data_IF_358589767800
#
_entry.id   IF_358589767800
#
_cell.length_a   1.000
_cell.length_b   1.000
_cell.length_c   1.000
_cell.angle_alpha   90.00
_cell.angle_beta   90.00
_cell.angle_gamma   90.00
#
_symmetry.space_group_name_H-M   'P 1'
#
loop_
_entity.id
_entity.type
_entity.pdbx_description
1 polymer ?
#
# COMPACT_ATOMS: atom_id res chain seq x y z
N UNK A 1 -47.10 2.85 -21.35
CA UNK A 1 -47.60 1.51 -20.81
C UNK A 1 -46.45 1.40 -19.57
N UNK A 2 -46.94 2.03 -18.42
CA UNK A 2 -45.97 1.90 -17.02
C UNK A 2 -45.67 0.35 -16.53
N UNK A 3 -44.43 -0.39 -16.82
CA UNK A 3 -44.28 -1.85 -16.53
C UNK A 3 -44.24 -1.56 -15.06
N UNK A 4 -45.14 -1.53 -14.23
CA UNK A 4 -44.84 -1.92 -12.60
C UNK A 4 -44.16 -3.54 -12.48
N UNK A 5 -42.91 -3.49 -12.39
CA UNK A 5 -42.06 -4.65 -12.07
C UNK A 5 -42.84 -5.14 -10.83
N UNK A 6 -43.64 -6.23 -10.04
CA UNK A 6 -43.56 -6.10 -8.58
C UNK A 6 -42.27 -6.37 -7.75
N UNK A 7 -42.45 -5.53 -7.22
CA UNK A 7 -41.02 -5.81 -6.05
C UNK A 7 -41.08 -6.88 -5.58
N UNK A 8 -39.62 -8.02 -5.71
CA UNK A 8 -40.08 -9.37 -4.58
C UNK A 8 -40.15 -8.92 -3.39
N UNK A 9 -41.02 -9.70 -2.85
CA UNK A 9 -41.26 -9.71 -1.39
C UNK A 9 -40.05 -10.06 -0.10
N UNK A 10 -38.90 -9.30 -0.32
CA UNK A 10 -37.90 -9.50 0.62
C UNK A 10 -38.06 -9.70 1.95
N UNK A 11 -39.35 -10.41 2.69
CA UNK A 11 -40.43 -10.14 3.86
C UNK A 11 -38.98 -10.48 4.67
N UNK A 12 -37.62 -11.26 4.75
CA UNK A 12 -36.74 -11.60 5.61
C UNK A 12 -36.00 -10.60 5.29
N UNK A 13 -35.38 -9.73 4.64
CA UNK A 13 -34.84 -8.09 4.64
C UNK A 13 -35.40 -7.25 6.11
N UNK A 14 -36.91 -7.63 6.27
CA UNK A 14 -37.35 -6.52 7.26
C UNK A 14 -37.18 -7.40 8.42
N UNK A 15 -36.59 -8.26 8.68
CA UNK A 15 -36.59 -8.94 10.01
C UNK A 15 -35.34 -7.62 10.58
N UNK A 16 -35.45 -7.66 12.24
CA UNK A 16 -34.70 -7.25 13.31
C UNK A 16 -33.30 -8.26 13.25
N UNK A 17 -32.44 -6.67 13.01
CA UNK A 17 -31.07 -7.03 12.79
C UNK A 17 -30.71 -7.64 14.11
N UNK A 18 -29.38 -8.62 14.36
CA UNK A 18 -28.67 -8.57 15.78
C UNK A 18 -29.09 -7.25 16.80
N UNK A 19 -29.22 -7.81 17.84
CA UNK A 19 -28.74 -6.18 18.90
C UNK A 19 -27.75 -5.45 19.03
N UNK A 20 -27.54 -4.40 18.95
CA UNK A 20 -26.22 -3.86 19.23
C UNK A 20 -25.46 -4.44 20.51
N UNK A 21 -26.06 -4.73 21.27
CA UNK A 21 -24.97 -5.78 22.55
C UNK A 21 -24.29 -6.92 21.75
N UNK A 22 -24.97 -7.60 21.01
CA UNK A 22 -24.21 -9.07 20.15
C UNK A 22 -23.26 -8.64 19.10
N UNK A 23 -23.91 -7.42 18.17
CA UNK A 23 -22.60 -7.13 17.42
C UNK A 23 -21.15 -6.55 18.14
N UNK A 24 -21.70 -5.51 19.12
CA UNK A 24 -20.32 -5.55 20.16
C UNK A 24 -19.42 -6.55 20.29
N UNK A 25 -20.77 -7.63 20.96
CA UNK A 25 -19.29 -8.62 21.86
C UNK A 25 -18.90 -8.83 20.71
N UNK A 26 -19.43 -9.04 18.89
CA UNK A 26 -18.57 -9.90 18.47
C UNK A 26 -17.28 -8.68 17.70
N UNK A 27 -17.55 -7.59 18.06
CA UNK A 27 -16.16 -7.03 17.75
C UNK A 27 -15.54 -6.69 18.84
N UNK A 28 -15.99 -6.77 20.40
CA UNK A 28 -14.56 -7.32 21.06
C UNK A 28 -13.82 -8.54 21.22
N UNK A 29 -14.25 -9.70 20.62
CA UNK A 29 -14.02 -11.19 20.65
C UNK A 29 -12.75 -10.81 18.89
N UNK A 30 -13.35 -9.56 18.10
CA UNK A 30 -12.52 -9.51 17.14
C UNK A 30 -11.05 -8.59 17.32
N UNK A 31 -11.66 -7.65 18.12
CA UNK A 31 -10.74 -7.00 18.42
C UNK A 31 -9.41 -7.51 19.16
N UNK A 32 -9.68 -8.51 20.23
CA UNK A 32 -8.65 -9.44 21.06
C UNK A 32 -8.05 -10.27 19.92
N UNK A 33 -8.75 -11.19 18.62
CA UNK A 33 -7.79 -11.37 18.04
C UNK A 33 -6.61 -10.90 17.06
N UNK A 34 -7.38 -9.20 16.48
CA UNK A 34 -6.86 -8.02 15.58
C UNK A 34 -5.48 -7.93 16.71
N UNK A 35 -5.61 -7.65 18.12
CA UNK A 35 -4.24 -7.49 18.89
C UNK A 35 -3.35 -8.80 18.90
N UNK A 36 -3.57 -9.86 18.93
CA UNK A 36 -2.75 -10.86 19.23
C UNK A 36 -1.88 -10.82 17.77
N UNK A 37 -2.61 -10.67 16.53
CA UNK A 37 -1.64 -10.40 15.32
C UNK A 37 -0.80 -9.46 15.37
N UNK A 38 -1.47 -8.33 15.80
CA UNK A 38 -0.44 -6.95 15.72
C UNK A 38 0.51 -7.30 16.88
N UNK A 39 0.55 -8.19 17.56
CA UNK A 39 1.41 -8.34 18.57
C UNK A 39 2.67 -9.26 17.96
N UNK A 40 1.76 -10.14 16.97
CA UNK A 40 2.99 -11.26 16.46
C UNK A 40 3.75 -10.40 15.21
N UNK A 41 2.84 -9.34 14.95
CA UNK A 41 3.29 -8.49 13.33
C UNK A 41 4.69 -7.30 14.11
N UNK A 42 4.54 -6.96 15.49
CA UNK A 42 5.45 -6.47 16.30
C UNK A 42 6.60 -6.66 16.49
N UNK A 43 6.85 -8.08 17.11
CA UNK A 43 7.56 -9.09 17.32
C UNK A 43 8.25 -9.03 15.71
N UNK A 44 7.81 -9.45 14.59
CA UNK A 44 8.55 -10.12 13.13
C UNK A 44 9.06 -8.57 12.72
N UNK A 45 8.57 -7.21 12.91
CA UNK A 45 9.22 -6.41 12.70
C UNK A 45 10.27 -6.59 13.48
N UNK A 46 10.75 -6.10 14.84
CA UNK A 46 11.65 -6.22 15.97
C UNK A 46 12.76 -7.57 15.30
N UNK A 47 12.31 -8.61 14.95
CA UNK A 47 13.80 -9.82 14.31
C UNK A 47 14.11 -9.47 13.39
N UNK A 48 13.10 -8.68 11.89
CA UNK A 48 13.67 -7.89 11.03
C UNK A 48 14.84 -7.34 11.31
N UNK A 49 14.52 -6.20 12.21
CA UNK A 49 15.37 -5.04 12.74
C UNK A 49 16.49 -5.99 13.22
N UNK A 50 16.75 -6.69 13.73
CA UNK A 50 17.73 -7.15 14.45
C UNK A 50 18.72 -7.82 13.63
N UNK A 51 18.27 -8.27 12.28
CA UNK A 51 18.96 -8.75 11.26
C UNK A 51 19.74 -8.42 10.27
N UNK A 52 19.72 -6.67 10.39
CA UNK A 52 19.89 -6.07 9.07
C UNK A 52 21.50 -4.80 9.67
N UNK A 53 21.79 -4.87 10.43
CA UNK A 53 23.13 -4.83 11.44
C UNK A 53 24.20 -6.19 11.20
N UNK A 54 25.60 -5.69 11.38
CA UNK A 54 26.89 -6.15 11.64
C UNK A 54 26.35 -6.69 13.10
N UNK A 55 26.21 -7.50 13.71
CA UNK A 55 26.40 -8.30 15.28
C UNK A 55 27.68 -7.54 15.70
N UNK A 56 27.91 -6.97 16.11
CA UNK A 56 29.05 -6.85 17.03
C UNK A 56 28.71 -7.22 18.47
N UNK A 57 29.23 -8.48 18.97
CA UNK A 57 28.87 -9.06 20.03
C UNK A 57 28.52 -8.14 21.07
N UNK A 58 28.68 -7.38 21.45
CA UNK A 58 29.00 -6.62 22.25
C UNK A 58 27.29 -5.18 22.52
N UNK A 59 26.86 -4.82 21.51
CA UNK A 59 25.83 -4.72 21.21
C UNK A 59 24.30 -4.71 21.74
N UNK A 60 24.08 -4.70 23.08
CA UNK A 60 22.80 -4.77 23.89
C UNK A 60 22.09 -4.21 23.26
N UNK A 61 20.51 -4.59 23.82
CA UNK A 61 19.33 -3.98 23.08
C UNK A 61 19.02 -2.80 23.08
N UNK A 62 19.76 -1.47 23.60
CA UNK A 62 19.29 -0.46 23.38
C UNK A 62 19.15 0.40 22.51
N UNK A 63 18.94 -0.27 21.13
CA UNK A 63 18.61 0.79 19.72
C UNK A 63 17.49 0.74 19.37
N UNK A 64 16.62 0.10 20.06
CA UNK A 64 15.19 -0.15 20.17
C UNK A 64 14.71 1.21 20.72
N UNK A 65 15.34 1.86 21.21
CA UNK A 65 15.09 3.16 22.25
C UNK A 65 14.25 4.41 21.00
N UNK A 66 12.91 5.14 21.54
CA UNK A 66 12.54 6.05 21.24
C UNK A 66 11.85 6.18 19.97
N UNK A 67 11.82 6.85 19.26
CA UNK A 67 11.41 7.25 17.82
C UNK A 67 11.20 5.81 16.96
N UNK A 68 12.18 4.95 16.72
CA UNK A 68 12.30 3.88 16.63
C UNK A 68 10.88 2.79 16.49
N UNK A 69 10.77 2.79 18.12
CA UNK A 69 10.26 1.69 18.13
C UNK A 69 8.61 2.27 17.87
N UNK A 70 8.49 3.61 17.82
CA UNK A 70 7.22 4.22 17.66
C UNK A 70 7.00 4.26 15.99
N UNK A 71 7.89 4.17 15.78
CA UNK A 71 7.78 3.68 14.13
C UNK A 71 6.74 2.77 13.53
N UNK A 72 8.00 1.94 13.90
CA UNK A 72 7.70 0.24 14.03
C UNK A 72 6.36 0.00 14.56
N UNK A 73 6.17 0.35 15.01
CA UNK A 73 4.57 0.18 15.80
C UNK A 73 3.71 0.68 15.48
N UNK A 74 3.85 2.14 14.94
CA UNK A 74 2.66 2.58 13.39
C UNK A 74 3.22 1.57 12.46
N UNK A 75 4.38 1.32 11.68
CA UNK A 75 4.67 0.63 10.52
C UNK A 75 3.71 -1.27 10.25
N UNK A 76 3.68 -1.73 11.91
CA UNK A 76 3.15 -3.07 12.10
C UNK A 76 1.84 -2.69 12.11
N UNK A 77 0.82 -1.24 12.19
CA UNK A 77 -0.37 -0.89 12.35
C UNK A 77 -0.80 -0.79 11.17
N UNK A 78 0.13 -0.41 9.98
CA UNK A 78 -0.26 0.50 8.78
C UNK A 78 0.17 0.10 7.55
N UNK A 79 1.04 -1.24 7.53
CA UNK A 79 1.82 -1.71 6.28
C UNK A 79 0.66 -2.91 6.12
N UNK A 80 -0.43 -2.88 5.06
CA UNK A 80 -1.44 -3.89 5.09
C UNK A 80 -0.83 -5.24 3.70
N UNK A 81 0.33 -4.58 2.92
CA UNK A 81 0.91 -5.04 1.67
C UNK A 81 1.67 -6.65 2.48
N UNK A 82 2.43 -6.76 3.75
CA UNK A 82 3.10 -7.66 4.12
C UNK A 82 2.08 -9.03 4.91
N UNK A 83 0.77 -8.09 4.53
CA UNK A 83 0.47 -9.06 5.84
C UNK A 83 -1.45 -8.81 5.58
N UNK A 84 -2.10 -9.81 3.97
CA UNK A 84 -2.94 -8.86 3.86
C UNK A 84 -4.58 -9.49 5.16
N UNK A 85 -4.06 -10.25 5.39
CA UNK A 85 -5.02 -11.27 6.42
C UNK A 85 -5.41 -9.99 7.65
N UNK A 86 -4.05 -9.30 8.02
CA UNK A 86 -4.19 -8.80 9.69
C UNK A 86 -4.87 -7.56 9.03
N UNK A 87 -4.94 -6.90 7.82
CA UNK A 87 -5.62 -5.82 7.16
C UNK A 87 -6.88 -5.77 7.16
N UNK A 88 -7.58 -6.89 6.42
CA UNK A 88 -9.01 -7.61 6.17
C UNK A 88 -9.53 -7.33 7.91
N UNK A 89 -8.99 -8.48 8.71
CA UNK A 89 -9.25 -8.65 10.15
C UNK A 89 -9.35 -6.94 11.32
N UNK A 90 -8.47 -6.50 10.85
CA UNK A 90 -8.45 -5.19 11.54
C UNK A 90 -9.41 -4.28 10.70
N UNK A 91 -9.68 -3.80 9.53
CA UNK A 91 -11.15 -3.45 8.97
C UNK A 91 -12.07 -4.08 9.17
N UNK A 92 -12.57 -5.30 9.19
CA UNK A 92 -13.93 -5.96 9.72
C UNK A 92 -14.24 -5.39 11.00
N UNK A 93 -13.23 -5.54 11.76
CA UNK A 93 -13.06 -5.79 13.46
C UNK A 93 -13.76 -3.98 13.53
N UNK A 94 -13.01 -3.09 13.42
CA UNK A 94 -13.44 -1.54 13.12
C UNK A 94 -14.97 -1.63 12.43
N UNK A 95 -15.52 -1.95 11.54
CA UNK A 95 -16.48 -1.65 10.73
C UNK A 95 -17.48 -2.39 11.62
N UNK A 96 -17.12 -3.72 12.13
CA UNK A 96 -18.25 -4.65 12.99
C UNK A 96 -18.72 -3.35 14.53
N UNK A 97 -17.14 -2.86 14.73
CA UNK A 97 -17.62 -2.08 16.04
C UNK A 97 -18.44 -0.93 15.75
N UNK A 98 -17.91 -0.22 14.67
CA UNK A 98 -18.75 1.19 14.24
C UNK A 98 -20.28 1.17 13.84
N UNK A 99 -20.52 -0.20 13.43
CA UNK A 99 -22.17 -0.99 13.26
C UNK A 99 -22.63 -0.72 14.57
N UNK A 100 -22.57 -1.53 15.75
CA UNK A 100 -22.62 -1.57 16.88
C UNK A 100 -22.94 -0.35 17.69
N UNK A 101 -21.69 0.68 17.39
CA UNK A 101 -22.05 1.99 18.20
C UNK A 101 -23.07 2.69 17.36
N UNK A 102 -23.21 2.61 16.38
CA UNK A 102 -24.10 3.75 15.27
C UNK A 102 -25.39 2.67 15.44
N UNK A 103 -25.86 1.14 15.58
CA UNK A 103 -27.07 0.80 16.08
C UNK A 103 -27.93 1.24 17.65
N UNK A 104 -26.85 1.83 19.05
CA UNK A 104 -27.01 2.21 19.38
C UNK A 104 -27.57 3.67 19.59
N UNK A 105 -26.70 4.84 19.22
CA UNK A 105 -27.25 6.13 18.59
C UNK A 105 -26.11 6.49 17.58
N UNK A 106 -27.01 6.41 16.62
CA UNK A 106 -26.48 6.62 14.76
C UNK A 106 -25.72 7.89 14.71
N UNK A 107 -25.97 9.11 15.16
CA UNK A 107 -25.12 10.17 15.12
C UNK A 107 -23.46 9.98 16.18
N UNK A 108 -23.60 9.94 17.10
CA UNK A 108 -22.70 9.44 18.22
C UNK A 108 -21.84 8.29 17.77
N UNK A 109 -22.21 7.06 17.06
CA UNK A 109 -21.33 6.22 16.66
C UNK A 109 -20.65 6.87 15.64
N UNK A 110 -21.15 7.24 14.43
CA UNK A 110 -20.92 7.92 12.92
C UNK A 110 -19.79 8.87 13.99
N UNK A 111 -19.81 9.92 14.40
CA UNK A 111 -19.15 11.14 14.77
C UNK A 111 -17.17 10.28 15.74
N UNK A 112 -17.72 8.98 16.30
CA UNK A 112 -17.01 8.21 17.23
C UNK A 112 -16.01 7.98 16.24
N UNK A 113 -16.51 7.04 14.83
CA UNK A 113 -15.86 6.35 14.16
C UNK A 113 -15.24 7.88 13.18
N UNK A 114 -15.78 8.78 12.70
CA UNK A 114 -14.92 9.87 12.57
C UNK A 114 -13.79 10.43 12.97
N UNK A 115 -14.06 10.67 14.95
CA UNK A 115 -12.64 10.83 15.31
C UNK A 115 -11.42 9.41 15.14
N UNK A 116 -11.75 8.52 15.35
CA UNK A 116 -11.19 7.18 15.29
C UNK A 116 -10.13 7.21 14.00
N UNK A 117 -10.67 7.28 12.90
CA UNK A 117 -9.70 7.53 11.25
C UNK A 117 -9.51 8.40 11.34
N UNK A 118 -9.75 9.40 11.74
CA UNK A 118 -8.94 10.75 12.02
C UNK A 118 -7.45 10.55 12.83
N UNK A 119 -7.62 10.11 14.04
CA UNK A 119 -6.28 10.01 15.09
C UNK A 119 -5.67 8.72 14.29
N UNK A 120 -6.15 7.75 13.68
CA UNK A 120 -5.57 6.39 12.93
C UNK A 120 -4.61 7.27 11.56
N UNK A 121 -5.21 7.98 10.83
CA UNK A 121 -4.56 8.50 9.35
C UNK A 121 -3.45 9.60 10.31
N UNK A 122 -3.74 9.82 11.38
CA UNK A 122 -2.79 10.74 11.99
C UNK A 122 -1.58 10.29 12.21
N UNK A 123 -1.36 8.70 12.51
CA UNK A 123 -0.14 7.51 12.31
C UNK A 123 0.84 7.88 11.39
N UNK A 124 0.36 7.32 10.38
CA UNK A 124 1.20 8.03 9.18
C UNK A 124 2.09 8.96 9.03
N UNK A 125 1.25 10.27 9.36
CA UNK A 125 1.94 11.39 9.23
C UNK A 125 3.25 11.22 10.76
N UNK A 126 2.82 11.27 11.37
CA UNK A 126 3.27 11.05 12.65
C UNK A 126 4.99 10.26 12.24
N UNK A 127 4.42 9.55 12.25
CA UNK A 127 5.61 8.21 10.68
C UNK A 127 6.44 8.97 10.15
N UNK A 128 6.23 9.82 9.28
CA UNK A 128 6.63 10.82 8.47
C UNK A 128 7.47 11.62 9.14
N UNK A 129 7.20 12.57 10.10
CA UNK A 129 7.69 13.48 10.99
C UNK A 129 8.65 12.95 11.85
N UNK A 130 8.45 12.14 12.65
CA UNK A 130 9.23 11.11 13.64
C UNK A 130 10.72 11.14 12.37
N UNK A 131 10.35 10.00 11.51
CA UNK A 131 11.63 9.75 10.93
C UNK A 131 12.65 10.77 10.10
N UNK A 132 11.60 11.92 9.96
CA UNK A 132 12.41 13.09 9.47
C UNK A 132 13.11 13.77 10.69
N UNK A 133 12.37 13.74 11.67
CA UNK A 133 13.33 14.65 12.79
C UNK A 133 14.65 13.84 13.33
N UNK A 134 14.67 12.36 13.01
CA UNK A 134 15.74 11.43 13.53
C UNK A 134 16.69 11.24 11.79
N UNK A 135 16.65 11.49 10.76
CA UNK A 135 17.33 11.15 9.86
C UNK A 135 18.02 12.21 9.37
N UNK A 136 19.27 12.35 9.32
CA UNK A 136 19.83 13.46 8.47
C UNK A 136 20.06 13.54 7.27
N UNK A 137 19.79 12.49 6.48
CA UNK A 137 19.43 12.32 5.27
C UNK A 137 18.71 10.48 4.75
N UNK A 138 18.40 10.67 3.19
CA UNK A 138 18.11 9.33 2.83
C UNK A 138 18.45 7.99 3.58
N UNK A 139 20.14 8.22 3.33
CA UNK A 139 21.10 7.18 3.33
C UNK A 139 20.92 6.42 4.54
N UNK A 140 20.60 7.94 5.85
CA UNK A 140 20.51 7.08 7.17
C UNK A 140 19.14 6.52 8.03
N UNK A 141 18.29 6.80 6.72
CA UNK A 141 16.65 5.72 6.72
C UNK A 141 16.86 4.25 6.80
N UNK A 142 16.38 3.96 8.21
CA UNK A 142 16.21 2.72 8.22
C UNK A 142 14.67 2.11 7.17
N UNK A 143 14.49 1.13 6.39
CA UNK A 143 13.19 1.41 6.03
C UNK A 143 12.76 -0.04 6.59
N UNK A 144 11.52 -0.04 7.09
CA UNK A 144 10.75 -1.05 7.82
C UNK A 144 9.75 -2.08 6.86
N UNK A 145 9.89 -1.58 5.89
CA UNK A 145 9.19 -2.70 4.97
C UNK A 145 9.91 -3.09 3.52
N UNK A 146 9.62 -4.15 3.07
CA UNK A 146 10.12 -3.96 1.67
C UNK A 146 10.42 -3.54 0.69
N UNK A 147 9.25 -2.86 0.58
CA UNK A 147 9.09 -1.94 -0.95
C UNK A 147 9.41 -0.78 -0.48
N UNK A 148 9.03 -0.47 0.80
CA UNK A 148 10.02 1.28 1.41
C UNK A 148 11.62 0.85 1.41
N UNK A 149 11.99 -0.11 1.20
CA UNK A 149 13.58 -0.91 1.06
C UNK A 149 13.82 -0.45 -0.18
N UNK A 150 12.77 -0.93 -0.94
CA UNK A 150 13.23 -0.68 -2.80
C UNK A 150 13.18 0.53 -2.99
N UNK A 151 12.33 1.30 -2.56
CA UNK A 151 12.16 2.91 -2.67
C UNK A 151 13.32 3.80 -2.17
N UNK A 152 13.94 3.34 -0.84
CA UNK A 152 14.82 4.38 -0.31
C UNK A 152 15.97 3.80 -0.74
N UNK A 153 16.76 2.82 -1.55
CA UNK A 153 17.91 2.47 -1.55
C UNK A 153 18.20 2.40 -3.18
N UNK A 154 19.29 2.17 -3.78
CA UNK A 154 20.06 2.25 -5.09
C UNK A 154 19.30 3.81 -5.88
N UNK A 155 19.20 3.63 -6.61
CA UNK A 155 18.41 4.89 -8.19
C UNK A 155 17.69 5.08 -7.83
N UNK A 156 16.54 4.89 -7.60
CA UNK A 156 15.25 4.88 -6.84
C UNK A 156 15.16 6.06 -5.84
N UNK A 157 16.34 5.88 -5.49
CA UNK A 157 16.45 6.72 -3.99
C UNK A 157 16.31 8.37 -3.94
N UNK A 158 16.86 8.37 -5.34
CA UNK A 158 17.02 10.19 -6.04
C UNK A 158 15.73 10.14 -7.03
N UNK A 159 14.54 9.56 -7.41
CA UNK A 159 13.63 9.45 -8.12
C UNK A 159 12.63 9.65 -7.27
N UNK A 160 11.69 10.57 -7.48
CA UNK A 160 10.19 10.86 -6.90
C UNK A 160 8.96 11.08 -8.07
N UNK A 161 8.47 9.96 -7.91
CA UNK A 161 7.39 9.90 -8.96
C UNK A 161 6.24 10.25 -8.00
N UNK A 162 5.39 11.52 -7.96
CA UNK A 162 4.15 11.95 -7.80
C UNK A 162 3.54 10.96 -8.11
N UNK A 163 2.03 10.58 -7.11
CA UNK A 163 0.61 10.10 -7.93
C UNK A 163 -0.34 10.97 -7.88
N UNK A 164 -0.21 11.53 -7.51
CA UNK A 164 -1.31 12.76 -7.15
C UNK A 164 -0.90 14.21 -7.51
N UNK A 165 -1.70 15.06 -7.74
CA UNK A 165 -1.46 16.90 -8.04
C UNK A 165 -1.02 17.34 -7.22
N UNK A 166 -0.86 17.10 -5.73
CA UNK A 166 -0.43 17.18 -4.46
C UNK A 166 1.33 17.37 -4.60
N UNK A 167 1.32 16.14 -4.61
CA UNK A 167 2.93 15.31 -4.90
C UNK A 167 3.57 15.80 -6.34
N UNK A 168 2.67 16.37 -6.82
CA UNK A 168 3.42 16.80 -8.30
C UNK A 168 3.98 18.40 -8.12
N UNK A 169 5.68 18.53 -7.89
CA UNK A 169 6.20 19.78 -7.71
C UNK A 169 6.21 20.74 -9.16
N UNK A 170 5.72 19.68 -10.24
CA UNK A 170 5.79 20.64 -11.47
C UNK A 170 4.29 21.42 -11.75
N UNK A 171 3.31 21.13 -11.20
CA UNK A 171 2.25 21.78 -11.82
C UNK A 171 2.60 23.29 -10.58
N UNK A 172 1.55 24.05 -11.28
CA UNK A 172 1.48 25.22 -10.74
C UNK A 172 0.56 25.25 -9.20
N UNK A 173 1.31 25.90 -8.12
CA UNK A 173 0.45 25.01 -6.47
C UNK A 173 -1.22 25.66 -6.99
N UNK A 174 -1.27 26.20 -7.55
CA UNK A 174 -2.93 26.85 -7.65
C UNK A 174 -4.00 26.27 -8.01
N UNK A 175 -3.43 25.35 -8.86
CA UNK A 175 -4.12 23.66 -9.60
C UNK A 175 -4.28 23.09 -8.54
N UNK A 176 -2.84 22.87 -7.21
CA UNK A 176 -3.22 21.87 -6.08
C UNK A 176 -4.43 22.43 -4.98
N UNK A 177 -4.17 23.78 -5.38
CA UNK A 177 -5.31 24.61 -3.89
C UNK A 177 -6.54 24.35 -4.51
N UNK A 178 -6.94 24.15 -6.06
CA UNK A 178 -8.42 24.57 -6.63
C UNK A 178 -8.92 22.61 -6.44
N UNK A 179 -7.72 21.81 -6.60
CA UNK A 179 -8.44 20.54 -6.92
C UNK A 179 -8.70 20.07 -4.97
N UNK A 180 -7.64 20.28 -4.11
CA UNK A 180 -7.91 20.64 -2.72
C UNK A 180 -9.45 20.86 -2.14
N UNK A 181 -9.37 22.14 -2.53
CA UNK A 181 -10.89 22.96 -2.23
C UNK A 181 -12.23 22.06 -2.32
N UNK A 182 -12.00 21.43 -3.97
CA UNK A 182 -12.95 20.96 -4.80
C UNK A 182 -13.51 19.68 -3.95
N UNK A 183 -12.17 19.06 -3.73
CA UNK A 183 -12.41 17.64 -2.34
C UNK A 183 -13.25 17.81 -1.34
N UNK A 184 -12.31 18.71 -0.21
CA UNK A 184 -12.68 19.13 0.66
C UNK A 184 -14.30 19.17 0.75
N UNK A 185 -14.92 20.11 -0.03
CA UNK A 185 -16.15 19.94 -0.42
C UNK A 185 -17.39 19.23 -0.18
N UNK A 186 -16.58 18.19 -1.54
CA UNK A 186 -17.47 17.14 -1.90
C UNK A 186 -17.21 16.04 -0.70
N UNK A 187 -16.48 15.73 -0.29
CA UNK A 187 -16.18 15.28 0.67
C UNK A 187 -17.16 15.40 1.71
N UNK A 188 -17.11 16.82 2.62
CA UNK A 188 -17.91 17.56 3.52
C UNK A 188 -19.04 17.36 3.38
N UNK A 189 -19.94 16.98 2.13
CA UNK A 189 -21.26 16.87 1.85
C UNK A 189 -21.54 15.53 1.75
N UNK A 190 -21.03 14.92 1.46
CA UNK A 190 -20.79 13.19 1.56
C UNK A 190 -21.01 12.97 3.11
N UNK A 191 -19.90 13.37 3.60
CA UNK A 191 -19.85 13.27 5.24
C UNK A 191 -21.46 14.00 6.02
N UNK A 192 -21.78 14.71 5.65
CA UNK A 192 -22.96 16.26 6.00
C UNK A 192 -23.99 15.29 5.66
N UNK A 193 -24.22 14.94 4.62
CA UNK A 193 -25.74 14.34 4.11
C UNK A 193 -25.32 12.63 4.51
N UNK A 194 -24.38 12.10 5.17
CA UNK A 194 -23.99 10.77 6.02
C UNK A 194 -24.55 10.98 7.27
N UNK A 195 -24.49 11.77 7.55
CA UNK A 195 -24.91 12.55 9.37
C UNK A 195 -26.22 12.62 9.94
N UNK A 196 -26.64 13.24 8.63
CA UNK A 196 -28.27 14.07 8.84
C UNK A 196 -29.16 12.32 7.85
N UNK A 197 -28.81 11.67 7.25
CA UNK A 197 -29.57 10.68 7.28
C UNK A 197 -29.69 9.85 8.08
N UNK A 198 -30.69 9.64 8.96
CA UNK A 198 -30.48 8.56 10.24
C UNK A 198 -31.73 7.86 9.94
N UNK A 199 -32.67 8.05 8.88
CA UNK A 199 -34.22 7.24 8.32
C UNK A 199 -33.49 7.14 7.03
N UNK A 200 -34.14 6.23 6.89
CA UNK A 200 -34.41 5.75 5.05
C UNK A 200 -35.88 4.82 4.64
N UNK A 201 -35.51 5.08 3.17
CA UNK A 201 -36.73 4.30 2.98
C UNK A 201 -36.78 2.67 3.01
N UNK A 202 -37.57 2.18 3.41
CA UNK A 202 -37.64 0.60 4.06
C UNK A 202 -37.77 0.18 2.62
N UNK A 203 -37.57 -1.21 2.78
CA UNK A 203 -37.09 -2.24 1.42
C UNK A 203 -38.80 -2.72 1.12
N UNK A 204 -39.95 -2.36 1.92
CA UNK A 204 -41.27 -2.37 1.71
C UNK A 204 -41.95 -0.79 0.58
N UNK A 205 -41.04 -0.01 1.01
CA UNK A 205 -41.40 1.23 0.14
C UNK A 205 -41.80 2.21 1.44
N UNK A 206 -41.84 1.92 2.63
CA UNK A 206 -42.38 2.91 3.53
C UNK A 206 -41.13 3.36 4.00
N UNK A 207 -41.46 4.88 4.59
CA UNK A 207 -40.44 6.07 4.79
C UNK A 207 -40.28 6.14 6.56
N UNK A 208 -39.40 6.54 7.05
CA UNK A 208 -38.70 6.69 7.72
C UNK A 208 -38.16 5.14 8.90
N UNK A 209 -37.52 4.25 7.96
CA UNK A 209 -37.00 3.24 8.93
C UNK A 209 -35.67 3.48 9.10
N UNK A 210 -35.25 3.62 11.07
CA UNK A 210 -34.00 3.69 11.49
C UNK A 210 -32.76 2.67 10.51
N UNK A 211 -32.03 3.90 9.99
CA UNK A 211 -30.48 3.09 9.56
C UNK A 211 -30.16 2.26 10.27
N UNK A 212 -29.70 0.86 9.54
CA UNK A 212 -29.06 -0.01 10.41
C UNK A 212 -29.65 -1.09 11.50
N UNK A 213 -31.60 -0.51 11.39
CA UNK A 213 -32.33 -1.67 12.45
C UNK A 213 -33.08 -2.91 11.68
N UNK A 214 -32.91 -3.19 10.55
CA UNK A 214 -33.42 -3.94 9.79
C UNK A 214 -32.15 -4.91 9.43
N UNK A 215 -32.34 -6.39 9.43
CA UNK A 215 -31.37 -7.31 8.41
C UNK A 215 -30.56 -7.06 7.06
N UNK A 216 -31.86 -6.07 6.45
CA UNK A 216 -31.28 -5.88 5.17
C UNK A 216 -30.68 -4.74 4.89
N UNK A 217 -30.30 -3.63 5.92
CA UNK A 217 -29.56 -2.91 5.90
C UNK A 217 -28.20 -3.37 6.95
N UNK A 218 -28.18 -4.22 7.63
CA UNK A 218 -27.20 -5.00 8.37
C UNK A 218 -26.36 -5.86 7.40
N UNK A 219 -27.33 -6.36 6.86
CA UNK A 219 -26.35 -7.50 5.38
C UNK A 219 -25.19 -6.32 4.56
N UNK A 220 -26.46 -5.21 4.05
CA UNK A 220 -25.86 -4.65 3.07
C UNK A 220 -24.61 -3.81 3.31
N UNK A 221 -24.60 -3.58 4.84
CA UNK A 221 -23.57 -2.68 5.62
C UNK A 221 -22.21 -3.72 5.32
N UNK A 222 -22.47 -4.99 5.90
CA UNK A 222 -21.66 -5.94 5.93
C UNK A 222 -21.08 -6.20 4.18
N UNK A 223 -21.91 -6.13 3.22
CA UNK A 223 -21.64 -6.09 2.20
C UNK A 223 -20.49 -4.90 1.71
N UNK A 224 -21.19 -3.31 1.89
CA UNK A 224 -19.71 -2.41 2.06
C UNK A 224 -18.61 -2.59 2.69
N UNK A 225 -18.99 -3.42 3.67
CA UNK A 225 -17.40 -3.52 4.81
C UNK A 225 -16.58 -4.02 3.54
N UNK A 226 -17.46 -5.49 2.86
CA UNK A 226 -16.40 -6.34 2.13
C UNK A 226 -15.86 -5.45 0.58
N UNK A 227 -16.82 -4.75 0.21
CA UNK A 227 -16.24 -3.78 -0.89
C UNK A 227 -15.27 -2.97 -0.61
N UNK A 228 -15.34 -2.38 0.74
CA UNK A 228 -13.90 -1.73 1.62
C UNK A 228 -12.77 -2.29 1.37
N UNK A 229 -12.74 -3.74 2.08
CA UNK A 229 -12.00 -4.25 2.23
C UNK A 229 -11.00 -4.66 0.39
N UNK A 230 -12.03 -4.93 -0.17
CA UNK A 230 -11.32 -5.23 -1.65
C UNK A 230 -11.00 -4.01 -2.23
N UNK A 231 -11.30 -2.65 -2.00
CA UNK A 231 -10.70 -1.09 -2.21
C UNK A 231 -9.58 -0.99 -1.75
N UNK A 232 -8.93 -1.83 -0.59
CA UNK A 232 -8.07 -1.72 0.97
C UNK A 232 -7.05 -2.54 0.21
N UNK A 233 -6.99 -3.78 -0.08
CA UNK A 233 -6.45 -4.92 -0.01
C UNK A 233 -6.20 -5.82 -1.63
N UNK A 234 -6.92 -4.94 -2.11
CA UNK A 234 -7.11 -5.30 -3.69
C UNK A 234 -5.85 -5.42 -4.87
N UNK A 235 -6.07 -5.90 -5.82
CA UNK A 235 -4.81 -6.08 -6.61
C UNK A 235 -4.12 -4.46 -7.02
N UNK A 236 -2.84 -4.56 -6.68
CA UNK A 236 -2.13 -3.58 -6.71
C UNK A 236 -1.92 -3.00 -8.28
N UNK A 237 -3.19 -3.12 -9.25
CA UNK A 237 -3.28 -2.08 -10.44
C UNK A 237 -4.18 -1.25 -10.68
N UNK A 238 -4.57 -1.16 -9.78
CA UNK A 238 -5.33 0.56 -9.32
C UNK A 238 -6.24 0.94 -8.27
N UNK A 239 -6.25 -0.98 -7.45
CA UNK A 239 -6.71 -0.46 -6.54
C UNK A 239 -6.47 -1.04 -5.15
N UNK A 240 -5.84 -0.15 -4.09
CA UNK A 240 -4.95 -0.77 -3.01
C UNK A 240 -3.89 0.02 -2.96
N UNK A 241 -3.32 0.92 -4.04
CA UNK A 241 -2.43 1.74 -4.03
C UNK A 241 -2.74 2.84 -2.60
N UNK A 242 -1.94 3.17 -1.85
CA UNK A 242 -2.04 4.40 -0.78
C UNK A 242 -2.48 5.83 -1.59
N UNK A 243 -3.40 6.19 -1.94
CA UNK A 243 -3.48 7.66 -2.42
C UNK A 243 -2.69 8.65 -1.94
N UNK A 244 -2.24 8.35 -0.04
CA UNK A 244 -0.65 9.22 -0.04
C UNK A 244 0.24 7.97 0.50
N UNK A 245 1.24 8.61 -0.74
CA UNK A 245 2.89 8.18 -0.68
C UNK A 245 3.19 8.50 0.43
N UNK A 246 3.65 7.77 1.33
CA UNK A 246 4.20 8.20 3.04
C UNK A 246 5.53 8.36 2.16
N UNK A 247 6.31 7.22 1.80
CA UNK A 247 7.58 7.35 1.07
C UNK A 247 8.06 8.35 0.50
N UNK A 248 7.29 8.84 -0.37
CA UNK A 248 7.52 10.41 -1.56
C UNK A 248 7.76 11.17 -0.48
N UNK A 249 6.91 11.30 0.47
CA UNK A 249 7.15 12.76 1.27
C UNK A 249 7.95 12.70 2.10
N UNK A 250 8.40 11.77 2.58
CA UNK A 250 9.83 11.43 3.33
C UNK A 250 11.12 11.83 2.95
N UNK A 251 10.93 11.09 1.44
CA UNK A 251 12.15 11.38 0.31
C UNK A 251 12.40 12.67 0.40
N UNK A 252 11.02 13.21 -0.03
CA UNK A 252 11.35 14.86 -0.67
C UNK A 252 11.69 15.51 0.11
N UNK A 253 10.91 15.11 1.81
CA UNK A 253 11.16 16.01 2.63
C UNK A 253 13.20 15.81 3.31
N UNK A 254 13.55 14.71 3.09
CA UNK A 254 14.76 14.18 3.16
C UNK A 254 15.47 15.57 2.47
N UNK A 255 15.10 15.03 1.15
CA UNK A 255 16.15 16.04 0.57
C UNK A 255 16.10 17.52 0.13
N UNK A 256 14.91 17.53 0.37
CA UNK A 256 14.62 19.47 1.02
C UNK A 256 15.27 19.69 2.48
N UNK A 257 15.87 19.12 3.01
CA UNK A 257 16.68 19.49 4.25
C UNK A 257 18.04 20.63 3.98
N UNK A 258 18.66 20.18 2.81
CA UNK A 258 19.55 21.08 2.13
C UNK A 258 18.62 21.60 0.56
N UNK A 259 19.74 22.90 -0.26
CA UNK A 259 19.43 23.49 -1.66
C UNK A 259 19.19 22.31 -2.34
N UNK A 260 18.40 21.49 -3.32
CA UNK A 260 18.79 20.88 -3.98
C UNK A 260 18.12 21.22 -5.60
N UNK A 261 18.24 20.22 -6.57
CA UNK A 261 17.80 20.86 -7.72
C UNK A 261 17.40 19.55 -8.60
N UNK A 262 16.08 19.46 -9.25
CA UNK A 262 15.67 18.53 -9.57
C UNK A 262 15.68 18.59 -11.06
N UNK A 263 15.54 17.57 -11.90
CA UNK A 263 15.76 17.61 -13.33
C UNK A 263 14.23 16.57 -13.68
N UNK A 264 13.42 17.21 -14.54
CA UNK A 264 12.53 16.10 -15.14
C UNK A 264 12.46 16.65 -16.86
N UNK A 265 11.96 15.23 -17.74
CA UNK A 265 11.47 15.30 -18.66
C UNK A 265 9.86 15.62 -19.01
N UNK A 266 9.50 17.35 -19.71
CA UNK A 266 7.93 17.05 -19.76
C UNK A 266 7.46 15.75 -20.67
N UNK A 267 6.52 15.02 -20.23
CA UNK A 267 5.61 14.49 -20.91
C UNK A 267 4.63 15.25 -21.88
N UNK A 268 4.87 16.25 -21.84
CA UNK A 268 3.22 16.94 -22.80
C UNK A 268 4.44 17.36 -24.68
N UNK A 269 5.56 16.54 -24.31
CA UNK A 269 6.13 16.60 -26.00
C UNK A 269 6.47 17.14 -26.28
N UNK A 270 7.69 18.27 -25.36
CA UNK A 270 8.46 18.86 -25.90
C UNK A 270 9.73 17.99 -25.63
N UNK A 271 9.98 17.55 -24.50
CA UNK A 271 11.23 16.76 -24.85
C UNK A 271 12.07 17.50 -23.78
N UNK A 272 12.37 18.85 -23.60
CA UNK A 272 12.55 19.99 -22.91
C UNK A 272 12.75 19.39 -21.39
N UNK A 273 14.09 18.97 -21.02
CA UNK A 273 14.49 19.03 -19.46
C UNK A 273 14.57 20.33 -19.08
N UNK A 274 13.77 20.25 -17.99
CA UNK A 274 13.68 21.44 -17.21
C UNK A 274 14.17 21.48 -15.31
N UNK A 275 14.45 22.57 -15.06
CA UNK A 275 14.97 22.10 -13.75
C UNK A 275 14.15 22.86 -12.76
N UNK A 276 13.90 22.44 -11.38
CA UNK A 276 13.55 22.91 -10.35
C UNK A 276 14.21 23.18 -9.02
N UNK A 277 14.57 24.74 -9.09
CA UNK A 277 15.31 24.73 -7.62
C UNK A 277 14.53 24.67 -6.52
N UNK A 278 14.98 24.15 -5.65
CA UNK A 278 14.28 24.18 -3.78
C UNK A 278 15.17 24.60 -3.15
N UNK A 279 14.91 25.46 -2.89
CA UNK A 279 15.32 26.28 -1.48
C UNK A 279 15.10 25.51 -0.18
N UNK A 280 16.10 25.03 0.83
CA UNK A 280 15.95 24.32 1.83
C UNK A 280 15.26 25.11 2.70
N UNK A 281 13.85 23.66 3.29
CA UNK A 281 12.73 24.24 3.94
C UNK A 281 11.82 24.87 3.16
N UNK A 282 11.72 24.91 2.24
CA UNK A 282 10.42 25.63 1.11
C UNK A 282 9.23 25.02 2.11
N UNK A 283 8.72 26.49 2.48
CA UNK A 283 7.64 26.11 2.98
C UNK A 283 6.35 25.49 2.58
N UNK A 284 5.92 25.49 1.33
CA UNK A 284 4.89 25.21 0.28
C UNK A 284 4.91 23.75 -0.11
N UNK A 285 6.10 23.17 0.32
CA UNK A 285 6.12 21.79 0.53
C UNK A 285 5.02 21.28 1.76
N UNK A 286 5.57 21.37 2.85
CA UNK A 286 4.62 21.34 4.23
C UNK A 286 2.84 21.63 3.97
N UNK A 287 2.88 22.94 2.93
CA UNK A 287 1.20 23.03 2.75
C UNK A 287 0.31 22.17 1.75
N UNK A 288 1.59 21.55 0.78
CA UNK A 288 1.30 20.44 0.01
C UNK A 288 0.83 18.94 0.63
N UNK A 289 1.63 18.58 1.10
CA UNK A 289 2.01 17.36 2.51
C UNK A 289 0.15 17.93 3.29
N UNK A 290 0.34 18.69 3.84
CA UNK A 290 -0.91 18.94 4.52
C UNK A 290 -2.07 18.54 3.74
N UNK A 291 -1.95 19.36 2.53
CA UNK A 291 -3.24 19.19 1.88
C UNK A 291 -3.54 17.58 1.16
N UNK A 292 -2.65 17.17 0.77
CA UNK A 292 -2.26 15.68 0.11
C UNK A 292 -2.47 14.49 1.37
N UNK A 293 -2.25 14.85 3.05
CA UNK A 293 -2.81 14.22 4.11
C UNK A 293 -4.32 14.43 4.30
N UNK A 294 -4.65 15.72 4.32
CA UNK A 294 -6.22 15.56 3.96
C UNK A 294 -7.06 15.41 3.70
N UNK A 295 -6.87 15.26 2.00
CA UNK A 295 -7.54 14.43 1.05
C UNK A 295 -7.13 13.12 1.05
N UNK A 296 -6.12 12.72 0.93
CA UNK A 296 -5.37 11.32 0.13
C UNK A 296 -5.48 10.36 1.40
N UNK A 297 -5.46 10.69 2.50
CA UNK A 297 -5.32 10.09 3.74
C UNK A 297 -6.47 10.12 4.54
N UNK A 298 -7.01 11.18 4.95
CA UNK A 298 -8.32 11.47 5.68
C UNK A 298 -9.69 11.29 5.55
N UNK A 299 -9.44 12.12 4.09
CA UNK A 299 -10.81 12.22 3.22
C UNK A 299 -10.99 10.76 2.98
N UNK A 300 -10.35 10.18 1.91
CA UNK A 300 -9.94 8.94 1.76
C UNK A 300 -10.97 7.86 2.59
N UNK A 301 -9.61 7.80 3.71
CA UNK A 301 -10.10 6.89 4.66
C UNK A 301 -11.76 6.62 5.40
N UNK A 302 -11.83 8.45 5.90
CA UNK A 302 -13.52 8.63 5.74
C UNK A 302 -14.57 8.50 4.70
N UNK A 303 -14.46 8.61 3.44
CA UNK A 303 -15.11 7.92 2.36
C UNK A 303 -15.16 6.25 2.25
N UNK A 304 -14.01 5.74 1.99
CA UNK A 304 -14.00 3.99 2.42
C UNK A 304 -14.93 3.43 3.49
N UNK A 305 -14.97 4.17 5.17
CA UNK A 305 -15.87 3.78 6.06
C UNK A 305 -17.01 4.30 6.44
N UNK A 306 -17.53 5.49 5.29
CA UNK A 306 -18.79 5.78 5.34
C UNK A 306 -19.94 4.98 3.95
N UNK A 307 -18.78 4.68 3.12
CA UNK A 307 -19.24 3.35 1.93
C UNK A 307 -20.09 2.55 2.56
N UNK A 308 -19.66 2.08 3.51
CA UNK A 308 -20.68 0.77 4.50
C UNK A 308 -22.19 1.41 5.09
N UNK A 309 -21.70 2.53 5.11
CA UNK A 309 -23.06 2.99 5.72
C UNK A 309 -24.26 3.65 4.67
N UNK A 310 -23.84 4.29 3.53
CA UNK A 310 -24.32 4.74 2.46
C UNK A 310 -24.65 3.35 1.59
N UNK A 311 -24.18 2.08 1.62
CA UNK A 311 -24.74 1.11 0.89
C UNK A 311 -25.78 0.26 1.94
N UNK A 312 -25.59 0.25 3.13
CA UNK A 312 -26.89 -0.31 4.11
C UNK A 312 -28.21 1.29 3.71
N UNK A 313 -28.15 2.51 3.55
CA UNK A 313 -29.09 3.04 3.28
C UNK A 313 -29.80 3.19 1.92
N UNK A 314 -29.11 2.65 0.96
CA UNK A 314 -29.83 2.12 -0.35
C UNK A 314 -30.57 1.26 -0.40
N UNK A 315 -31.90 1.38 -1.34
CA UNK A 315 -33.00 0.45 -1.42
C UNK A 315 -32.92 -0.50 -2.77
N UNK A 316 -31.80 -0.28 -3.84
CA UNK A 316 -31.38 -0.67 -5.06
C UNK A 316 -30.35 -1.29 -5.13
N UNK A 317 -29.57 -2.02 -5.53
CA UNK A 317 -28.42 -2.69 -5.80
C UNK A 317 -27.58 -1.88 -6.66
N UNK A 318 -28.24 -1.47 -7.93
CA UNK A 318 -28.15 -0.02 -8.69
C UNK A 318 -27.56 1.33 -7.95
N UNK A 319 -28.38 1.77 -7.15
CA UNK A 319 -27.98 2.54 -6.32
C UNK A 319 -26.55 2.42 -5.47
N UNK A 320 -26.42 1.10 -4.75
CA UNK A 320 -25.20 0.82 -4.15
C UNK A 320 -24.27 0.64 -5.15
N UNK A 321 -24.43 0.31 -6.50
CA UNK A 321 -23.12 0.51 -7.64
C UNK A 321 -22.68 2.46 -7.60
N UNK A 322 -23.89 2.85 -7.70
CA UNK A 322 -23.47 4.22 -8.16
C UNK A 322 -22.83 4.88 -7.39
N UNK A 323 -22.56 4.73 -6.05
CA UNK A 323 -22.54 5.24 -4.67
C UNK A 323 -21.09 4.62 -4.79
N UNK A 324 -21.48 3.82 -4.89
CA UNK A 324 -19.72 2.76 -5.09
C UNK A 324 -18.63 3.65 -5.50
N UNK A 325 -19.09 3.85 -7.24
CA UNK A 325 -18.50 4.12 -8.16
C UNK A 325 -18.47 6.13 -7.52
N UNK A 326 -19.29 6.82 -7.14
CA UNK A 326 -19.46 7.94 -7.00
C UNK A 326 -18.07 8.23 -5.77
N UNK A 327 -17.93 7.64 -4.64
CA UNK A 327 -17.10 7.73 -4.10
C UNK A 327 -15.71 7.44 -4.53
N UNK A 328 -15.20 6.64 -5.28
CA UNK A 328 -14.11 6.24 -5.92
C UNK A 328 -14.20 7.25 -6.97
N UNK A 329 -14.97 7.70 -7.59
CA UNK A 329 -14.20 9.04 -8.68
C UNK A 329 -14.07 10.42 -7.95
N UNK A 330 -14.80 10.41 -6.61
CA UNK A 330 -14.48 11.65 -5.65
C UNK A 330 -12.91 11.72 -5.08
N UNK A 331 -12.34 10.41 -4.82
CA UNK A 331 -10.66 10.14 -4.22
C UNK A 331 -10.16 9.89 -5.80
N UNK A 332 -10.24 9.89 -7.12
CA UNK A 332 -9.77 9.64 -7.92
C UNK A 332 -9.33 11.19 -8.70
N UNK A 333 -10.21 12.44 -8.13
CA UNK A 333 -9.88 13.24 -8.53
C UNK A 333 -8.41 14.40 -8.66
N UNK A 334 -7.84 13.87 -8.35
CA UNK A 334 -6.08 14.46 -7.47
C UNK A 334 -5.22 13.33 -8.48
N UNK A 335 -6.04 11.73 -8.95
CA UNK A 335 -4.60 11.03 -9.57
C UNK A 335 -4.38 11.50 -10.69
N UNK A 336 -3.11 11.57 -10.83
CA UNK A 336 -2.60 11.79 -12.26
C UNK A 336 -1.09 11.27 -11.92
N UNK A 337 -0.72 11.02 -13.20
CA UNK A 337 0.60 10.86 -13.23
C UNK A 337 1.26 11.96 -13.72
N UNK A 338 1.79 12.89 -12.73
CA UNK A 338 3.13 13.50 -12.87
C UNK A 338 4.12 13.19 -13.44
N UNK A 339 5.06 14.45 -13.48
CA UNK A 339 6.66 14.00 -13.83
C UNK A 339 7.58 13.19 -13.09
N UNK A 340 8.33 12.81 -13.60
CA UNK A 340 9.07 11.68 -12.80
C UNK A 340 10.76 12.80 -12.33
N UNK A 341 10.76 13.17 -10.69
CA UNK A 341 11.72 14.17 -10.50
C UNK A 341 12.88 13.65 -10.44
N UNK A 342 14.33 13.87 -10.85
CA UNK A 342 15.53 13.32 -10.68
C UNK A 342 15.98 14.32 -9.68
N UNK A 343 16.73 13.89 -9.03
CA UNK A 343 17.60 14.54 -8.01
C UNK A 343 19.01 14.83 -8.56
N UNK A 344 19.33 16.33 -9.08
CA UNK A 344 20.88 16.48 -9.82
C UNK A 344 21.78 16.29 -8.56
N UNK A 345 22.86 15.58 -8.64
CA UNK A 345 23.92 16.09 -7.50
C UNK A 345 24.34 17.25 -8.31
N UNK A 346 24.43 18.46 -7.35
CA UNK A 346 25.33 19.46 -6.93
C UNK A 346 26.84 19.43 -7.33
N UNK A 347 27.39 18.93 -8.78
CA UNK A 347 28.91 18.82 -8.98
C UNK A 347 29.05 19.73 -9.15
N UNK A 348 29.62 20.07 -7.43
CA UNK A 348 30.35 21.85 -8.06
C UNK A 348 31.69 21.85 -8.71
N UNK A 349 30.79 22.03 -10.10
CA UNK A 349 32.05 22.93 -10.70
C UNK A 349 32.74 23.79 -10.44
N UNK A 350 33.77 23.43 -9.48
CA UNK A 350 35.04 24.97 -9.16
C UNK A 350 36.12 24.60 -10.72
N UNK A 351 34.91 25.09 -11.61
CA UNK A 351 36.04 25.82 -13.09
C UNK A 351 36.91 26.62 -12.21
N UNK A 352 38.16 26.04 -11.70
CA UNK A 352 39.33 26.48 -12.00
C UNK A 352 40.08 25.77 -12.93
N UNK A 353 40.04 26.19 -14.02
CA UNK A 353 40.82 26.18 -15.22
C UNK A 353 41.86 25.83 -14.98
N UNK A 354 42.63 25.30 -15.05
CA UNK A 354 44.21 24.41 -14.80
C UNK A 354 44.60 23.86 -15.64
N UNK A 355 44.84 24.70 -16.96
CA UNK A 355 45.32 23.94 -17.39
C UNK A 355 46.56 22.69 -17.55
N UNK A 356 47.00 21.94 -17.43
CA UNK A 356 47.61 20.73 -17.43
C UNK A 356 47.40 19.99 -18.02
N UNK A 357 47.62 19.60 -19.42
CA UNK A 357 48.03 18.37 -20.22
C UNK A 357 48.73 16.75 -19.08
N UNK A 358 48.05 15.79 -19.18
CA UNK A 358 48.47 15.05 -18.33
C UNK A 358 47.42 13.72 -18.88
N UNK A 359 47.84 13.09 -19.71
CA UNK A 359 47.58 11.94 -20.03
C UNK A 359 47.47 10.70 -19.20
N UNK A 360 46.38 10.10 -18.60
CA UNK A 360 46.22 9.24 -18.29
C UNK A 360 44.95 8.36 -18.90
N UNK A 361 45.25 7.28 -19.39
CA UNK A 361 44.72 6.16 -19.40
C UNK A 361 44.08 5.21 -18.34
N UNK A 362 42.36 5.14 -18.10
CA UNK A 362 41.73 5.11 -17.56
C UNK A 362 40.25 4.29 -18.15
N UNK A 363 39.83 2.82 -18.24
CA UNK A 363 39.01 2.74 -17.93
C UNK A 363 37.78 3.19 -19.67
N UNK A 364 38.10 2.59 -20.79
CA UNK A 364 37.22 2.34 -21.80
C UNK A 364 35.70 2.11 -20.96
N UNK A 365 35.03 3.31 -20.88
CA UNK A 365 33.32 3.50 -21.02
C UNK A 365 32.94 3.09 -22.74
N UNK A 366 32.35 2.68 -22.78
CA UNK A 366 32.04 1.64 -24.10
C UNK A 366 30.94 3.00 -25.32
N UNK A 367 31.42 4.53 -25.29
CA UNK A 367 30.70 5.46 -25.87
C UNK A 367 30.04 4.41 -27.12
N UNK A 368 28.94 4.07 -27.21
CA UNK A 368 28.40 3.06 -28.19
C UNK A 368 27.95 5.08 -28.99
N UNK A 369 29.03 4.21 -30.38
CA UNK A 369 28.12 6.11 -31.22
C UNK A 369 26.56 5.83 -31.54
N UNK A 370 26.38 7.30 -31.23
CA UNK A 370 24.58 7.39 -31.60
C UNK A 370 23.69 6.80 -32.20
N UNK A 371 24.49 6.43 -33.75
CA UNK A 371 24.25 5.64 -34.62
C UNK A 371 24.11 3.77 -34.84
N UNK A 372 25.14 4.00 -34.19
CA UNK A 372 24.93 2.18 -33.13
C UNK A 372 23.61 2.07 -32.12
N UNK A 373 23.50 3.20 -31.06
CA UNK A 373 22.62 3.17 -30.24
C UNK A 373 20.90 3.44 -30.92
N UNK A 374 20.65 3.97 -32.40
CA UNK A 374 19.85 3.54 -32.90
C UNK A 374 19.18 2.47 -33.88
N UNK A 375 20.64 2.31 -34.16
CA UNK A 375 20.17 0.72 -35.07
C UNK A 375 20.09 -0.16 -33.90
N UNK A 376 20.64 -0.44 -33.22
CA UNK A 376 20.54 -1.57 -31.74
C UNK A 376 18.67 -1.28 -31.15
N UNK A 377 18.34 0.05 -31.29
CA UNK A 377 16.77 0.41 -30.61
C UNK A 377 15.94 -0.04 -32.09
N UNK A 378 16.37 0.23 -33.73
CA UNK A 378 15.48 -0.34 -34.48
C UNK A 378 15.68 -1.66 -34.53
N UNK A 379 16.94 -2.37 -34.55
CA UNK A 379 16.62 -3.68 -34.09
C UNK A 379 15.79 -4.76 -33.01
N UNK A 380 15.63 -3.73 -32.04
CA UNK A 380 14.81 -4.45 -30.86
C UNK A 380 13.20 -4.27 -31.22
N UNK A 381 12.91 -2.76 -31.58
CA UNK A 381 11.72 -3.03 -32.06
C UNK A 381 10.80 -3.25 -33.31
N UNK A 382 12.16 -4.33 -34.71
CA UNK A 382 11.93 -5.21 -35.32
C UNK A 382 11.45 -6.40 -34.90
N UNK A 383 12.75 -6.52 -33.68
CA UNK A 383 11.84 -8.14 -33.13
C UNK A 383 10.66 -8.22 -32.08
N UNK A 384 10.72 -6.81 -31.40
CA UNK A 384 9.31 -7.02 -31.29
C UNK A 384 7.88 -7.01 -31.69
N UNK A 385 8.21 -6.48 -33.08
CA UNK A 385 6.85 -6.59 -33.58
C UNK A 385 7.10 -7.79 -34.88
N UNK A 386 7.69 -8.35 -34.94
CA UNK A 386 7.75 -9.88 -35.28
C UNK A 386 7.06 -10.77 -34.45
N UNK A 387 7.52 -10.97 -32.68
CA UNK A 387 6.91 -11.84 -31.99
C UNK A 387 5.80 -11.33 -32.03
N UNK A 388 5.04 -9.90 -31.96
CA UNK A 388 3.58 -9.63 -32.05
C UNK A 388 3.42 -10.15 -33.48
N UNK A 389 3.91 -10.30 -34.57
CA UNK A 389 3.12 -10.38 -36.06
C UNK A 389 2.59 -11.96 -35.38
N UNK A 390 4.01 -12.64 -34.91
CA UNK A 390 3.68 -14.13 -34.62
C UNK A 390 2.86 -14.82 -34.14
N UNK A 391 2.27 -13.69 -32.72
CA UNK A 391 1.30 -14.28 -32.00
C UNK A 391 -0.33 -13.83 -32.59
N UNK A 392 0.29 -13.18 -33.50
CA UNK A 392 -1.81 -12.67 -33.73
C UNK A 392 -1.74 -13.45 -35.16
N UNK A 393 -0.72 -14.20 -35.82
CA UNK A 393 -0.99 -14.95 -37.30
C UNK A 393 -1.10 -16.45 -36.17
N UNK A 394 -0.83 -16.54 -35.12
CA UNK A 394 -0.76 -18.01 -34.30
C UNK A 394 -2.38 -17.83 -33.22
N UNK A 395 -2.70 -16.75 -33.18
CA UNK A 395 -4.56 -16.48 -33.21
C UNK A 395 -4.90 -16.28 -33.66
N UNK A 396 -4.88 -15.89 -35.27
CA UNK A 396 -5.53 -16.09 -36.65
C UNK A 396 -6.56 -17.77 -36.51
N UNK A 397 -4.83 -18.26 -36.68
CA UNK A 397 -4.56 -19.92 -36.90
C UNK A 397 -5.69 -20.71 -36.04
N UNK A 398 -5.70 -20.42 -34.98
CA UNK A 398 -6.94 -20.75 -34.36
C UNK A 398 -6.22 -21.53 -33.21
N UNK A 399 -5.54 -21.67 -33.06
CA UNK A 399 -4.20 -22.74 -32.44
C UNK A 399 -4.08 -22.32 -30.94
N UNK A 400 -4.97 -22.41 -30.39
CA UNK A 400 -4.98 -21.55 -28.72
C UNK A 400 -4.45 -22.25 -27.57
N UNK A 401 -4.54 -24.10 -27.97
CA UNK A 401 -4.27 -24.87 -26.45
C UNK A 401 -2.60 -24.97 -27.07
N UNK A 402 -1.87 -24.80 -27.84
CA UNK A 402 0.15 -24.76 -27.71
C UNK A 402 0.03 -23.72 -26.74
N UNK A 403 -0.51 -22.40 -27.28
CA UNK A 403 0.21 -20.90 -26.72
C UNK A 403 0.15 -21.41 -25.45
N UNK A 404 -1.31 -21.66 -24.73
CA UNK A 404 -1.25 -21.86 -23.61
C UNK A 404 -0.30 -22.94 -22.35
N UNK A 405 -0.03 -23.53 -23.23
CA UNK A 405 1.43 -24.63 -23.24
C UNK A 405 2.55 -24.00 -22.72
N UNK A 406 2.83 -23.24 -24.38
CA UNK A 406 4.26 -22.23 -24.50
C UNK A 406 4.52 -21.78 -22.80
N UNK A 407 3.53 -20.46 -22.93
CA UNK A 407 3.42 -19.81 -21.72
C UNK A 407 3.77 -20.39 -20.38
N UNK A 408 3.30 -21.52 -20.43
CA UNK A 408 3.19 -22.17 -18.79
C UNK A 408 4.77 -22.84 -18.90
N UNK A 409 5.54 -23.11 -20.21
CA UNK A 409 6.85 -23.70 -20.02
C UNK A 409 7.62 -22.26 -20.16
N UNK A 410 7.25 -21.18 -20.61
CA UNK A 410 8.55 -19.90 -20.71
C UNK A 410 8.59 -19.45 -19.30
N UNK A 411 7.25 -19.39 -18.24
CA UNK A 411 7.09 -18.98 -17.12
C UNK A 411 7.81 -19.77 -16.14
N UNK A 412 7.55 -20.97 -16.18
CA UNK A 412 8.62 -22.35 -15.58
C UNK A 412 9.80 -22.00 -15.62
N UNK A 413 10.74 -21.54 -16.71
CA UNK A 413 12.31 -21.05 -16.94
C UNK A 413 12.88 -20.40 -16.19
N UNK A 414 11.51 -19.03 -16.56
CA UNK A 414 12.43 -17.45 -15.73
C UNK A 414 12.05 -17.60 -13.92
N UNK A 415 10.78 -18.75 -13.39
CA UNK A 415 10.97 -19.12 -11.97
C UNK A 415 12.18 -19.67 -11.53
N UNK A 416 12.94 -20.54 -12.09
CA UNK A 416 14.07 -21.39 -12.39
C UNK A 416 15.21 -20.79 -11.67
N UNK A 417 15.85 -19.72 -12.95
CA UNK A 417 16.63 -18.70 -12.66
C UNK A 417 16.95 -18.15 -11.64
N UNK A 418 16.36 -17.65 -11.09
CA UNK A 418 16.06 -16.30 -9.56
C UNK A 418 16.11 -17.78 -8.59
N UNK A 419 15.33 -18.76 -8.82
CA UNK A 419 15.40 -19.89 -7.72
C UNK A 419 17.61 -20.85 -7.44
N UNK A 420 17.49 -20.86 -8.76
CA UNK A 420 18.70 -21.03 -8.88
C UNK A 420 19.86 -20.78 -8.19
N UNK A 421 19.90 -19.32 -8.16
CA UNK A 421 20.83 -18.41 -7.39
C UNK A 421 20.93 -18.09 -5.98
N UNK A 422 19.96 -18.63 -5.34
CA UNK A 422 19.25 -18.35 -4.18
C UNK A 422 19.74 -19.92 -3.06
N UNK A 423 19.81 -20.75 -3.64
CA UNK A 423 19.87 -22.30 -2.96
C UNK A 423 21.19 -22.76 -2.95
N UNK A 424 22.37 -22.25 -3.67
CA UNK A 424 23.51 -22.57 -3.41
C UNK A 424 24.71 -22.39 -2.41
N UNK A 425 24.09 -21.77 -0.83
CA UNK A 425 24.59 -21.22 0.28
C UNK A 425 24.02 -22.02 1.44
N UNK A 426 23.90 -22.79 1.97
CA UNK A 426 24.20 -23.42 3.37
C UNK A 426 24.22 -25.07 3.26
N UNK A 427 25.40 -25.61 4.31
CA UNK A 427 25.76 -26.51 4.16
C UNK A 427 25.08 -27.57 5.55
N UNK A 428 24.25 -28.27 4.84
CA UNK A 428 23.28 -28.73 6.08
C UNK A 428 23.71 -30.19 7.11
N UNK A 429 24.04 -29.24 8.29
CA UNK A 429 24.28 -29.98 8.92
C UNK A 429 23.24 -30.76 10.24
N UNK A 430 23.35 -32.37 9.99
CA UNK A 430 22.21 -33.06 10.54
C UNK A 430 21.15 -33.13 11.43
N UNK A 431 20.04 -33.65 10.94
CA UNK A 431 19.91 -34.71 11.95
C UNK A 431 18.82 -36.24 11.54
N UNK A 432 19.35 -37.32 12.35
CA UNK A 432 19.00 -38.64 12.25
C UNK A 432 17.13 -38.80 12.76
N UNK A 433 16.69 -40.02 11.74
CA UNK A 433 16.23 -41.31 12.39
C UNK A 433 14.70 -41.38 12.68
N UNK A 434 13.89 -41.89 11.58
CA UNK A 434 12.86 -43.15 11.44
C UNK A 434 12.13 -43.37 11.09
N UNK A 435 11.99 -44.55 9.90
CA UNK A 435 12.10 -46.12 10.37
C UNK A 435 12.05 -46.34 9.44
N UNK A 436 12.05 -48.20 9.52
CA UNK A 436 11.81 -49.75 8.64
C UNK A 436 13.56 -49.80 8.00
N UNK A 437 13.56 -50.97 8.13
CA UNK A 437 13.05 -52.03 8.60
C UNK A 437 14.45 -53.61 7.52
N UNK A 438 14.62 -54.21 8.46
CA UNK A 438 15.10 -55.66 8.01
C UNK A 438 16.18 -56.04 7.84
N UNK A 439 16.64 -57.23 8.64
CA UNK A 439 17.60 -57.80 8.46
C UNK A 439 18.63 -57.64 9.92
N UNK A 440 18.60 -58.62 10.59
CA UNK A 440 19.10 -60.22 10.49
C UNK A 440 20.94 -60.22 10.49
N UNK A 441 21.48 -59.90 12.13
CA UNK A 441 22.10 -61.35 12.39
C UNK A 441 23.02 -61.01 13.64
N UNK A 442 23.39 -61.86 14.49
CA UNK A 442 24.18 -62.28 15.59
C UNK A 442 24.29 -61.52 16.48
N UNK A 443 24.19 -61.71 17.72
CA UNK A 443 24.76 -61.93 19.67
C UNK A 443 26.23 -61.69 19.27
N UNK A 444 26.90 -61.63 20.21
CA UNK A 444 26.46 -61.61 21.64
C UNK A 444 27.63 -60.91 22.89
N UNK A 445 26.53 -60.78 23.64
CA UNK A 445 27.26 -60.84 25.41
C UNK A 445 28.31 -59.65 25.36
N UNK A 446 27.99 -58.97 26.75
CA UNK A 446 28.91 -59.54 27.73
C UNK A 446 28.05 -58.06 29.04
N UNK A 447 28.25 -58.83 30.43
CA UNK A 447 27.55 -58.06 31.66
C UNK A 447 28.34 -56.81 32.34
N UNK A 448 28.01 -55.90 32.76
CA UNK A 448 28.47 -54.76 33.71
C UNK A 448 28.23 -53.90 33.69
N UNK A 449 28.22 -53.31 35.17
CA UNK A 449 27.75 -53.79 36.61
C UNK A 449 27.98 -52.09 37.11
N UNK A 450 27.18 -51.95 37.87
CA UNK A 450 27.63 -51.31 38.79
C UNK A 450 27.32 -49.91 38.77
N UNK A 451 26.47 -48.45 39.22
CA UNK A 451 26.65 -48.62 40.87
C UNK A 451 26.70 -46.48 41.13
N UNK A 452 26.14 -46.21 41.69
CA UNK A 452 25.24 -45.44 42.31
C UNK A 452 26.07 -43.64 42.77
N UNK A 453 24.91 -43.14 42.44
CA UNK A 453 25.17 -42.04 44.01
C UNK A 453 26.21 -40.95 43.47
N UNK A 454 25.50 -39.78 43.15
CA UNK A 454 24.91 -38.29 44.16
C UNK A 454 24.30 -37.46 43.35
#
# INVERSE_FOLDING_TARGET
MIVIIPYPKYEWFQRPCPSSEVTLIVAGMLFVWTAILFHQRVDRIKTKLRGIGPQPDDYQDDHFVGSLRICSLISAYMDHHEDPGFAILRLGTKAILFLGLMQRNFQHGFLIMLAVLFVECSLNTARILLVYQNCKSIDSVQPLADDEAYDITGDNARQLEPTNVQEDLTRPFALAVLVFLTQIVLIGLVLDDTYLTTTRTCFNGTTGCLMLTSLGSYCLYLMGTFMTCVYYVGPTNSYGSKELNPTFWLKLFLMNKNRVMFEWEDLGGSGEERTLELEAKHWTLWVRFAMSFLVNEVGFTMLLYVLPVKVAGQATIMGVVFQALGMVYLVDLDNCTGNVLTLVESTHKNNKESTTNGSHDYGSSYQMDEKQFEAEKQKIIRQAMKDVEAQLQALAHGDQRHHAQKQRKKRSKFTNITSALFLSKYPNTNNRQRQAGGNSEKSPLVLNGGGPIS
#
